data_IF_097543376934
#
_entry.id   IF_097543376934
#
_cell.length_a   1.000
_cell.length_b   1.000
_cell.length_c   1.000
_cell.angle_alpha   90.00
_cell.angle_beta   90.00
_cell.angle_gamma   90.00
#
_symmetry.space_group_name_H-M   'P 1'
#
loop_
_entity.id
_entity.type
_entity.pdbx_description
1 polymer ?
#
# COMPACT_ATOMS: atom_id res chain seq x y z
N UNK A 1 19.09 -27.60 3.26
CA UNK A 1 18.53 -26.59 3.72
C UNK A 1 18.18 -25.34 2.67
N UNK A 2 17.25 -24.96 3.03
CA UNK A 2 16.10 -24.22 1.72
C UNK A 2 15.38 -22.74 2.55
N UNK A 3 15.65 -21.72 2.40
CA UNK A 3 15.29 -20.37 2.95
C UNK A 3 14.12 -19.71 2.10
N UNK A 4 13.30 -18.98 2.85
CA UNK A 4 12.84 -17.91 2.43
C UNK A 4 13.44 -16.93 1.38
N UNK A 5 12.52 -16.33 0.00
CA UNK A 5 13.60 -15.34 -0.61
C UNK A 5 13.85 -14.34 -0.31
N UNK A 6 13.30 -13.53 0.79
CA UNK A 6 13.46 -12.67 2.01
C UNK A 6 15.02 -12.63 2.44
N UNK A 7 15.58 -14.10 3.05
CA UNK A 7 16.76 -14.04 3.56
C UNK A 7 17.72 -13.87 2.43
N UNK A 8 18.28 -12.48 2.26
CA UNK A 8 19.40 -12.12 1.25
C UNK A 8 20.25 -11.53 2.48
N UNK A 9 21.63 -11.56 1.82
CA UNK A 9 22.57 -10.07 2.59
C UNK A 9 22.02 -9.02 2.48
N UNK A 10 22.21 -8.08 3.25
CA UNK A 10 21.51 -6.30 3.33
C UNK A 10 20.17 -6.37 3.89
N UNK A 11 19.55 -7.35 4.19
CA UNK A 11 18.33 -7.99 4.72
C UNK A 11 18.39 -6.23 6.21
N UNK A 12 16.70 -6.12 6.69
CA UNK A 12 16.33 -5.74 7.80
C UNK A 12 15.52 -6.87 8.26
N UNK A 13 15.91 -6.89 9.64
CA UNK A 13 14.76 -7.53 10.25
C UNK A 13 14.18 -6.46 11.51
N UNK A 14 12.89 -6.93 11.25
CA UNK A 14 11.91 -5.65 12.27
C UNK A 14 12.17 -6.16 13.58
N UNK A 15 12.86 -4.70 14.56
CA UNK A 15 13.20 -4.79 15.64
C UNK A 15 11.79 -4.81 16.49
N UNK A 16 12.49 -4.91 17.96
CA UNK A 16 11.37 -5.13 18.69
C UNK A 16 10.26 -5.90 18.88
N UNK A 17 10.72 -7.23 18.16
CA UNK A 17 9.41 -7.96 18.00
C UNK A 17 10.16 -9.30 17.65
N UNK A 18 10.00 -10.30 18.63
CA UNK A 18 10.15 -11.81 18.40
C UNK A 18 10.90 -12.14 17.00
N UNK A 19 11.81 -12.49 16.76
CA UNK A 19 12.62 -12.95 15.65
C UNK A 19 12.30 -14.57 14.93
N UNK A 20 10.75 -14.72 14.30
CA UNK A 20 11.03 -15.85 13.87
C UNK A 20 11.52 -16.24 12.79
N UNK A 21 12.58 -17.38 12.33
CA UNK A 21 13.28 -17.73 11.17
C UNK A 21 12.52 -19.08 11.42
N UNK A 22 12.37 -19.37 9.92
CA UNK A 22 12.17 -20.84 9.26
C UNK A 22 12.47 -21.11 7.47
N UNK A 23 12.51 -22.45 7.78
CA UNK A 23 12.82 -23.00 6.28
C UNK A 23 12.15 -24.48 6.33
N UNK A 24 12.97 -25.25 5.41
CA UNK A 24 13.10 -26.55 5.17
C UNK A 24 14.54 -26.90 5.13
N UNK A 25 14.53 -27.95 5.93
CA UNK A 25 15.83 -29.26 5.55
C UNK A 25 15.49 -30.79 5.61
N UNK A 26 16.70 -31.54 5.84
CA UNK A 26 15.82 -32.69 5.27
C UNK A 26 15.09 -33.28 6.90
N UNK A 27 14.48 -33.77 6.85
CA UNK A 27 13.59 -34.77 8.00
C UNK A 27 14.48 -35.12 9.32
N UNK A 28 14.15 -34.56 10.45
CA UNK A 28 15.00 -35.25 11.48
C UNK A 28 16.48 -34.17 11.81
N UNK A 29 16.76 -33.40 10.44
CA UNK A 29 18.12 -32.21 10.82
C UNK A 29 17.92 -31.56 11.94
N UNK A 30 18.97 -30.89 12.68
CA UNK A 30 19.22 -30.32 13.86
C UNK A 30 19.49 -28.73 13.09
N UNK A 31 18.86 -28.13 13.05
CA UNK A 31 19.07 -26.71 12.72
C UNK A 31 19.43 -25.78 13.76
N UNK A 32 20.25 -25.04 13.70
CA UNK A 32 20.69 -23.92 14.82
C UNK A 32 20.64 -22.73 13.59
N UNK A 33 20.03 -21.69 14.53
CA UNK A 33 20.10 -20.26 13.83
C UNK A 33 20.67 -19.46 14.72
N UNK A 34 21.62 -18.39 14.66
CA UNK A 34 22.03 -17.38 15.20
C UNK A 34 22.16 -15.91 14.51
N UNK A 35 22.14 -15.16 15.42
CA UNK A 35 22.54 -13.39 15.24
C UNK A 35 22.68 -12.85 16.32
N UNK A 36 23.80 -11.86 16.50
CA UNK A 36 24.66 -11.01 17.42
C UNK A 36 24.98 -12.43 18.17
N UNK A 37 24.55 -12.23 19.61
CA UNK A 37 24.66 -13.13 21.03
C UNK A 37 23.66 -13.72 20.77
N UNK A 38 22.60 -14.32 20.23
CA UNK A 38 21.39 -15.11 20.47
C UNK A 38 21.72 -16.50 19.36
N UNK A 39 21.48 -17.64 19.64
CA UNK A 39 21.46 -18.86 19.25
C UNK A 39 20.84 -19.83 19.77
N UNK A 40 19.64 -20.16 18.53
CA UNK A 40 18.43 -20.78 19.22
C UNK A 40 18.75 -22.44 17.89
N UNK A 41 17.94 -23.50 18.56
CA UNK A 41 18.35 -24.90 18.06
C UNK A 41 17.07 -25.25 17.93
N UNK A 42 16.80 -25.90 16.44
CA UNK A 42 15.69 -26.72 16.44
C UNK A 42 15.59 -27.89 15.60
N UNK A 43 14.57 -29.11 15.60
CA UNK A 43 14.74 -30.19 14.70
C UNK A 43 13.79 -30.01 13.51
N UNK A 44 14.17 -30.30 11.96
CA UNK A 44 13.28 -30.74 11.15
C UNK A 44 12.03 -31.74 11.20
N UNK A 45 10.78 -30.87 11.20
CA UNK A 45 9.88 -32.30 11.49
C UNK A 45 9.80 -33.06 10.34
N UNK A 46 8.81 -34.18 9.83
CA UNK A 46 8.61 -35.39 8.94
C UNK A 46 8.05 -34.61 7.56
N UNK A 47 8.09 -33.63 7.79
CA UNK A 47 7.49 -32.76 5.83
C UNK A 47 9.10 -31.52 5.77
N UNK A 48 9.79 -32.10 6.97
CA UNK A 48 11.33 -30.91 6.66
C UNK A 48 11.11 -29.48 7.03
N UNK A 49 9.83 -28.94 7.12
CA UNK A 49 9.52 -27.78 7.81
C UNK A 49 10.42 -27.99 9.29
N UNK A 50 11.20 -26.16 9.86
CA UNK A 50 11.36 -26.12 10.59
C UNK A 50 11.44 -24.77 10.73
N UNK A 51 10.77 -24.38 12.22
CA UNK A 51 11.35 -22.82 12.76
C UNK A 51 11.92 -22.73 13.68
N UNK A 52 12.17 -21.76 14.55
CA UNK A 52 12.89 -20.90 15.98
C UNK A 52 12.57 -19.47 15.79
N UNK A 53 12.26 -19.15 17.17
CA UNK A 53 12.10 -17.64 17.54
C UNK A 53 13.17 -17.23 18.73
N UNK A 54 13.72 -16.22 17.73
CA UNK A 54 15.08 -15.60 18.57
C UNK A 54 14.39 -14.60 19.34
N UNK A 55 14.61 -14.16 21.00
CA UNK A 55 14.43 -12.72 21.08
C UNK A 55 14.80 -11.90 20.66
N UNK A 56 14.25 -10.58 20.65
CA UNK A 56 13.75 -9.31 19.60
C UNK A 56 15.44 -8.86 20.10
N UNK A 57 15.40 -8.10 18.78
CA UNK A 57 16.68 -7.15 18.22
C UNK A 57 15.89 -5.92 18.55
N UNK A 58 17.00 -5.06 19.42
CA UNK A 58 16.95 -3.24 19.57
C UNK A 58 17.43 -3.05 17.68
N UNK A 59 17.22 -1.97 17.86
CA UNK A 59 17.63 -0.94 16.75
C UNK A 59 19.68 -1.00 16.36
N UNK A 60 20.11 -1.89 15.12
CA UNK A 60 21.41 -1.60 14.80
C UNK A 60 21.71 -2.64 13.87
N UNK A 61 22.92 -3.09 13.92
CA UNK A 61 23.81 -4.05 12.75
C UNK A 61 25.08 -3.00 12.52
N UNK A 62 25.93 -3.33 11.59
CA UNK A 62 25.34 -5.11 10.76
C UNK A 62 25.74 -6.13 11.92
N UNK A 63 24.63 -6.64 11.43
CA UNK A 63 24.77 -8.76 11.78
C UNK A 63 25.25 -9.57 11.03
N UNK A 64 25.48 -10.85 11.25
CA UNK A 64 25.65 -11.74 10.67
C UNK A 64 24.67 -12.53 10.89
N UNK A 65 23.48 -13.29 9.67
CA UNK A 65 22.74 -14.34 10.27
C UNK A 65 23.38 -15.58 10.20
N UNK A 66 23.16 -16.24 10.80
CA UNK A 66 23.85 -17.77 10.74
C UNK A 66 23.19 -19.11 10.68
N UNK A 67 22.63 -19.60 9.57
CA UNK A 67 21.81 -20.68 9.61
C UNK A 67 22.26 -22.29 8.84
N UNK A 68 22.36 -23.18 10.31
CA UNK A 68 22.79 -24.24 9.94
C UNK A 68 22.49 -25.41 10.33
N UNK A 69 22.60 -26.57 9.32
CA UNK A 69 22.38 -28.02 9.98
C UNK A 69 23.56 -28.43 10.19
N UNK A 70 23.93 -29.73 10.00
CA UNK A 70 25.19 -30.64 10.17
C UNK A 70 26.11 -30.77 9.13
N UNK A 71 25.18 -30.58 7.97
CA UNK A 71 25.80 -30.97 6.94
C UNK A 71 26.26 -29.37 5.71
N UNK A 72 25.01 -28.55 5.74
CA UNK A 72 25.18 -27.41 5.27
C UNK A 72 24.95 -26.02 5.61
N UNK A 73 24.66 -25.10 5.43
CA UNK A 73 24.75 -23.27 5.90
C UNK A 73 24.39 -22.56 5.14
N UNK A 74 23.44 -21.61 5.46
CA UNK A 74 23.92 -20.24 5.09
C UNK A 74 24.06 -19.22 6.25
N UNK A 75 24.90 -18.10 5.55
CA UNK A 75 25.47 -16.60 6.07
C UNK A 75 25.35 -15.55 5.49
N UNK A 76 24.11 -15.10 6.48
CA UNK A 76 23.97 -13.84 5.70
C UNK A 76 24.38 -12.64 5.83
N UNK A 77 25.12 -11.60 5.38
CA UNK A 77 25.81 -10.54 6.13
C UNK A 77 25.17 -8.99 5.47
N UNK A 78 26.14 -8.20 6.31
CA UNK A 78 25.47 -6.87 6.72
C UNK A 78 24.03 -6.66 6.86
N UNK A 79 23.30 -7.67 7.98
CA UNK A 79 21.96 -8.01 8.24
C UNK A 79 21.76 -6.29 9.62
N UNK A 80 20.78 -5.80 9.12
CA UNK A 80 20.60 -4.55 10.34
C UNK A 80 19.23 -5.21 10.90
N UNK A 81 18.60 -4.37 11.89
CA UNK A 81 17.70 -4.51 12.79
C UNK A 81 17.11 -3.18 12.92
N UNK A 82 15.70 -3.21 12.33
CA UNK A 82 14.94 -1.79 11.79
C UNK A 82 13.70 -1.90 11.57
N UNK A 83 13.04 -1.05 11.35
CA UNK A 83 11.69 -0.87 10.78
C UNK A 83 11.42 -1.04 9.41
N UNK A 84 10.42 -2.50 9.03
CA UNK A 84 10.30 -3.38 8.08
C UNK A 84 8.68 -3.34 7.41
N UNK A 85 8.51 -1.86 6.54
CA UNK A 85 7.45 -2.19 5.79
C UNK A 85 6.89 -2.52 4.54
N UNK A 86 5.67 -3.26 3.96
CA UNK A 86 5.09 -3.28 2.80
C UNK A 86 4.43 -2.37 2.32
N UNK A 87 5.02 -2.22 1.33
CA UNK A 87 4.56 -1.03 0.29
C UNK A 87 4.04 -1.89 -0.89
N UNK A 88 2.65 -1.95 -1.04
CA UNK A 88 1.94 -2.49 -2.42
C UNK A 88 0.96 -2.08 -2.81
N UNK A 89 -0.18 -2.33 -3.91
CA UNK A 89 -0.70 -1.79 -4.75
C UNK A 89 -0.52 -2.14 -6.02
N UNK A 90 -0.77 -0.99 -6.94
CA UNK A 90 -1.18 -1.40 -8.18
C UNK A 90 -0.15 0.18 -8.94
N UNK A 91 -0.11 0.39 -9.88
CA UNK A 91 1.05 1.26 -11.21
C UNK A 91 1.23 2.61 -9.99
N UNK A 92 0.35 3.21 -9.49
CA UNK A 92 1.23 4.12 -8.92
C UNK A 92 2.05 3.60 -7.68
N UNK A 93 1.72 2.81 -7.54
CA UNK A 93 2.82 2.50 -6.09
C UNK A 93 4.23 1.81 -6.85
N UNK A 94 3.74 0.99 -8.12
CA UNK A 94 4.97 0.43 -9.10
C UNK A 94 5.63 2.24 -9.43
N UNK A 95 5.11 3.08 -9.56
CA UNK A 95 5.90 4.05 -10.20
C UNK A 95 7.20 4.42 -9.59
N UNK A 96 8.32 4.50 -11.02
CA UNK A 96 9.70 4.75 -10.27
C UNK A 96 10.05 5.93 -9.79
N UNK A 97 10.98 5.99 -9.13
CA UNK A 97 11.48 7.25 -8.56
C UNK A 97 12.34 8.15 -9.92
N UNK A 98 12.78 7.71 -10.89
CA UNK A 98 13.31 8.37 -12.07
C UNK A 98 12.27 8.60 -12.79
N UNK A 99 11.16 8.54 -12.62
CA UNK A 99 9.73 9.29 -13.39
C UNK A 99 9.36 10.48 -12.21
N UNK A 100 9.26 9.82 -11.53
CA UNK A 100 8.75 11.48 -10.33
C UNK A 100 9.87 12.85 -11.26
N UNK A 101 8.65 13.83 -10.62
CA UNK A 101 9.26 14.80 -11.09
C UNK A 101 10.40 15.85 -10.40
N UNK A 102 10.73 15.05 -9.07
CA UNK A 102 12.08 15.53 -7.80
C UNK A 102 12.81 14.50 -8.24
N UNK A 103 12.76 13.66 -9.64
CA UNK A 103 14.23 12.55 -9.65
C UNK A 103 15.44 13.34 -10.47
N UNK A 104 15.64 14.24 -11.11
CA UNK A 104 16.69 15.09 -11.28
C UNK A 104 17.23 15.49 -9.77
N UNK A 105 16.18 16.04 -8.75
CA UNK A 105 16.97 16.75 -7.76
C UNK A 105 17.31 15.16 -6.51
N UNK A 106 16.57 14.81 -6.63
CA UNK A 106 16.68 13.40 -5.48
C UNK A 106 17.43 12.11 -5.28
N UNK A 107 17.50 11.87 -6.79
CA UNK A 107 18.45 10.59 -7.17
C UNK A 107 19.70 10.74 -7.02
N UNK A 108 20.46 11.78 -6.96
CA UNK A 108 21.89 11.85 -6.73
C UNK A 108 22.30 12.03 -5.41
N UNK A 109 20.89 12.19 -4.56
CA UNK A 109 21.06 12.46 -2.73
C UNK A 109 20.51 10.94 -2.35
N UNK A 110 20.17 10.09 -3.23
CA UNK A 110 19.67 8.99 -2.62
C UNK A 110 20.64 8.11 -2.30
N UNK A 111 21.71 8.50 -1.16
CA UNK A 111 22.70 7.77 -0.70
C UNK A 111 22.12 7.40 0.92
N UNK A 112 21.51 6.40 1.07
CA UNK A 112 21.98 5.60 2.78
C UNK A 112 21.50 4.08 3.35
N UNK A 113 22.68 3.78 3.56
CA UNK A 113 23.28 2.51 3.81
C UNK A 113 22.07 2.14 5.08
N UNK A 114 21.93 2.45 5.86
CA UNK A 114 20.59 2.18 6.65
C UNK A 114 19.13 2.16 6.03
N UNK A 115 19.14 2.66 5.25
CA UNK A 115 17.47 2.69 4.03
C UNK A 115 17.73 1.29 2.85
N UNK A 116 17.07 0.16 2.94
CA UNK A 116 17.34 -0.95 2.48
C UNK A 116 15.76 -1.13 1.47
N UNK A 117 16.32 -1.86 0.54
CA UNK A 117 15.39 -1.73 -0.52
C UNK A 117 15.08 -3.21 -1.02
N UNK A 118 14.04 -4.04 -1.43
CA UNK A 118 13.71 -5.29 -1.24
C UNK A 118 12.52 -5.04 -2.62
N UNK A 119 12.91 -5.19 -3.92
CA UNK A 119 11.97 -4.62 -5.02
C UNK A 119 11.65 -6.01 -5.62
N UNK A 120 10.20 -6.18 -5.83
CA UNK A 120 9.40 -7.26 -6.20
C UNK A 120 8.54 -6.55 -7.31
N UNK A 121 9.97 -7.41 -8.80
CA UNK A 121 9.54 -7.07 -10.07
C UNK A 121 8.75 -8.10 -10.88
N UNK A 122 7.46 -7.91 -11.40
CA UNK A 122 7.16 -9.08 -12.26
C UNK A 122 7.60 -9.21 -13.30
N UNK A 123 8.10 -10.69 -13.98
CA UNK A 123 8.50 -11.00 -14.96
C UNK A 123 7.89 -10.39 -16.24
N UNK A 124 6.81 -10.41 -16.54
CA UNK A 124 6.21 -10.37 -17.51
C UNK A 124 4.54 -8.74 -17.09
N UNK A 125 4.78 -7.87 -17.74
CA UNK A 125 3.93 -6.78 -17.73
C UNK A 125 2.60 -7.17 -17.99
N UNK A 126 1.40 -6.73 -17.71
CA UNK A 126 0.62 -6.88 -18.29
C UNK A 126 0.28 -6.23 -19.12
N UNK A 127 0.89 -5.96 -20.45
CA UNK A 127 0.29 -5.19 -21.46
C UNK A 127 -0.71 -5.84 -22.28
N UNK A 128 -1.42 -5.04 -23.55
CA UNK A 128 -2.11 -5.41 -24.20
C UNK A 128 -1.48 -6.68 -25.22
N UNK A 129 -0.61 -7.72 -25.16
CA UNK A 129 -0.19 -8.44 -25.93
C UNK A 129 -0.67 -10.07 -25.47
N UNK A 130 -0.77 -11.14 -26.02
CA UNK A 130 -1.30 -11.83 -26.12
C UNK A 130 0.30 -12.77 -25.46
N UNK A 131 0.31 -13.86 -24.66
CA UNK A 131 1.30 -14.70 -23.86
C UNK A 131 1.06 -15.64 -24.70
N UNK A 132 2.51 -16.39 -24.92
CA UNK A 132 3.21 -17.49 -25.38
C UNK A 132 3.18 -18.22 -24.08
N UNK A 133 3.55 -19.72 -24.49
CA UNK A 133 3.02 -21.02 -23.74
C UNK A 133 3.89 -20.94 -22.31
N UNK A 134 5.31 -20.76 -22.54
CA UNK A 134 6.36 -21.21 -21.37
C UNK A 134 5.84 -19.78 -20.48
N UNK A 135 5.25 -18.39 -20.53
CA UNK A 135 4.53 -18.04 -19.71
C UNK A 135 3.65 -17.65 -19.31
N UNK A 136 2.48 -18.66 -19.86
CA UNK A 136 1.31 -18.95 -19.22
C UNK A 136 1.39 -20.32 -18.47
N UNK A 137 2.17 -21.00 -18.50
CA UNK A 137 3.09 -22.29 -18.09
C UNK A 137 3.60 -21.81 -16.45
N UNK A 138 4.49 -20.68 -16.80
CA UNK A 138 4.94 -20.35 -15.40
C UNK A 138 3.88 -19.58 -14.74
N UNK A 139 3.06 -19.07 -15.15
CA UNK A 139 1.59 -18.20 -14.34
C UNK A 139 0.88 -19.39 -13.68
N UNK A 140 0.44 -20.51 -13.98
CA UNK A 140 0.14 -21.43 -13.21
C UNK A 140 1.01 -22.24 -12.03
N UNK A 141 2.37 -22.38 -12.66
CA UNK A 141 3.03 -22.29 -11.18
C UNK A 141 3.39 -20.99 -9.81
N UNK A 142 2.53 -20.28 -10.09
CA UNK A 142 2.93 -18.90 -9.26
C UNK A 142 4.19 -18.46 -9.56
N UNK A 143 5.08 -18.44 -10.73
CA UNK A 143 6.41 -17.90 -11.16
C UNK A 143 6.06 -16.64 -11.37
N UNK A 144 5.58 -15.74 -11.15
CA UNK A 144 5.66 -13.95 -11.35
C UNK A 144 6.61 -13.46 -11.30
N UNK A 145 7.06 -13.23 -10.12
CA UNK A 145 7.98 -12.21 -9.60
C UNK A 145 9.53 -12.95 -10.07
N UNK A 146 10.62 -11.87 -10.55
CA UNK A 146 11.91 -12.02 -10.92
C UNK A 146 12.35 -12.44 -9.17
N UNK A 147 13.76 -13.09 -9.23
CA UNK A 147 14.52 -13.28 -8.51
C UNK A 147 14.95 -12.02 -7.82
N UNK A 148 15.09 -11.47 -6.83
CA UNK A 148 15.78 -10.29 -6.06
C UNK A 148 16.01 -10.20 -4.86
N UNK A 149 16.46 -9.27 -4.25
CA UNK A 149 17.23 -9.74 -2.67
C UNK A 149 17.65 -8.17 -2.59
N UNK A 150 17.65 -8.17 -1.23
CA UNK A 150 18.13 -6.74 -0.65
C UNK A 150 19.20 -5.78 -0.90
N UNK A 151 18.81 -4.59 -1.60
CA UNK A 151 20.11 -3.75 -1.72
C UNK A 151 19.81 -2.61 -1.05
N UNK A 152 21.38 -1.94 -0.96
CA UNK A 152 21.65 -0.81 -0.26
C UNK A 152 20.66 0.42 -1.13
N UNK A 153 20.31 1.22 -0.20
CA UNK A 153 19.71 2.64 -1.18
C UNK A 153 20.74 3.54 -1.67
N UNK A 154 21.25 3.56 -2.88
CA UNK A 154 22.08 4.40 -3.55
C UNK A 154 21.20 4.98 -4.87
N UNK A 155 22.20 6.02 -5.48
CA UNK A 155 21.44 6.81 -6.76
C UNK A 155 20.78 5.60 -7.67
N UNK A 156 21.84 4.42 -7.96
CA UNK A 156 21.32 3.54 -8.96
C UNK A 156 19.77 2.73 -8.30
N UNK A 157 20.02 2.09 -7.46
CA UNK A 157 19.16 1.48 -6.48
C UNK A 157 17.58 1.96 -6.50
N UNK A 158 17.63 3.13 -5.88
CA UNK A 158 16.27 3.60 -5.64
C UNK A 158 15.99 4.74 -6.83
N UNK A 159 16.71 4.74 -7.77
CA UNK A 159 15.95 5.16 -9.00
C UNK A 159 15.02 4.45 -9.69
N UNK A 160 15.07 3.35 -9.96
CA UNK A 160 14.43 2.17 -10.32
C UNK A 160 13.31 1.90 -9.06
N UNK A 161 13.24 2.11 -8.15
CA UNK A 161 12.24 2.01 -6.95
C UNK A 161 10.88 2.57 -7.18
N UNK A 162 10.34 2.12 -6.33
CA UNK A 162 9.00 2.97 -6.16
C UNK A 162 9.16 4.33 -5.52
N UNK A 163 8.77 5.31 -6.06
CA UNK A 163 8.83 6.71 -5.36
C UNK A 163 8.39 7.47 -4.05
N UNK A 164 7.21 6.51 -4.16
CA UNK A 164 6.48 6.63 -3.32
C UNK A 164 6.80 6.02 -2.22
N UNK A 165 7.27 4.35 -1.62
CA UNK A 165 8.14 3.75 -1.16
C UNK A 165 9.22 4.59 -0.83
N UNK A 166 9.67 5.34 -1.76
CA UNK A 166 11.46 5.78 -1.38
C UNK A 166 10.69 7.14 -0.22
N UNK A 167 10.06 7.86 -0.68
CA UNK A 167 9.75 9.13 0.13
C UNK A 167 9.31 8.60 1.41
N UNK A 168 8.45 7.80 1.53
CA UNK A 168 7.98 7.03 2.92
C UNK A 168 9.09 6.81 3.66
N UNK A 169 9.90 5.91 2.86
CA UNK A 169 10.94 5.29 3.89
C UNK A 169 11.64 6.12 4.50
N UNK A 170 12.47 7.17 3.53
CA UNK A 170 13.17 8.42 3.56
C UNK A 170 12.73 9.06 4.96
N UNK A 171 11.75 10.00 5.04
CA UNK A 171 10.88 10.47 5.90
C UNK A 171 11.12 9.43 7.31
N UNK A 172 10.72 8.27 7.16
CA UNK A 172 10.71 7.22 8.65
C UNK A 172 12.60 7.59 9.35
N UNK A 173 13.17 7.09 7.90
CA UNK A 173 14.67 7.11 7.98
C UNK A 173 14.95 8.40 9.00
N UNK A 174 14.92 9.64 8.50
CA UNK A 174 14.97 10.86 8.82
C UNK A 174 14.65 10.84 10.39
N UNK A 175 13.99 10.66 10.48
CA UNK A 175 12.75 11.03 11.61
C UNK A 175 13.24 10.27 13.17
N UNK A 176 13.06 8.86 12.68
CA UNK A 176 13.26 8.07 14.02
C UNK A 176 14.81 7.44 14.30
N UNK A 177 16.03 7.86 13.14
CA UNK A 177 16.96 7.59 13.35
C UNK A 177 17.61 5.82 13.46
N UNK A 178 16.93 5.26 13.04
CA UNK A 178 16.94 3.82 12.70
C UNK A 178 17.11 3.07 11.77
N UNK A 179 17.34 1.89 11.04
CA UNK A 179 17.55 1.36 9.52
C UNK A 179 16.04 1.57 8.95
N UNK A 180 15.59 1.02 8.01
CA UNK A 180 14.39 0.84 7.39
C UNK A 180 14.68 0.08 6.09
N UNK A 181 13.91 -0.80 6.31
CA UNK A 181 14.03 -2.04 5.22
C UNK A 181 11.95 -1.98 4.52
N UNK A 182 12.34 -1.20 3.38
CA UNK A 182 11.16 -1.38 1.94
C UNK A 182 10.81 -2.70 1.79
N UNK A 183 10.19 -3.37 1.49
CA UNK A 183 9.56 -4.50 0.63
C UNK A 183 8.35 -3.38 -0.19
N UNK A 184 9.33 -3.65 -1.53
CA UNK A 184 7.89 -2.65 -2.90
C UNK A 184 7.23 -4.36 -3.42
N UNK A 185 5.73 -4.48 -3.24
CA UNK A 185 5.51 -5.41 -3.68
C UNK A 185 4.16 -5.04 -4.82
N UNK A 186 4.54 -4.42 -5.73
CA UNK A 186 2.79 -3.68 -6.65
C UNK A 186 3.07 -3.91 -7.74
N UNK A 187 2.04 -4.07 -8.70
CA UNK A 187 1.71 -4.76 -10.07
C UNK A 187 0.20 -3.67 -10.75
N UNK A 188 0.81 -3.34 -11.80
CA UNK A 188 0.58 -2.02 -12.41
C UNK A 188 -1.32 -3.16 -12.94
N UNK A 189 -2.00 -1.97 -12.82
CA UNK A 189 -3.37 -2.41 -13.15
C UNK A 189 -4.10 -3.17 -12.19
N UNK A 190 -3.50 -3.99 -11.37
CA UNK A 190 -4.44 -5.19 -10.53
C UNK A 190 -5.23 -4.16 -9.92
N UNK A 191 -6.08 -5.49 -10.23
CA UNK A 191 -7.62 -5.37 -8.65
C UNK A 191 -7.03 -5.85 -7.41
N UNK A 192 -8.16 -4.93 -6.02
CA UNK A 192 -7.62 -5.30 -5.08
C UNK A 192 -8.16 -7.05 -4.79
N UNK A 193 -9.15 -7.40 -5.38
CA UNK A 193 -9.27 -8.57 -5.39
C UNK A 193 -8.24 -10.40 -6.01
N UNK A 194 -7.26 -9.53 -6.43
CA UNK A 194 -6.00 -10.68 -6.71
C UNK A 194 -4.96 -10.66 -5.40
N UNK A 195 -5.23 -9.48 -4.57
CA UNK A 195 -4.56 -9.35 -3.50
C UNK A 195 -4.87 -10.27 -2.10
N UNK A 196 -6.13 -10.80 -2.38
CA UNK A 196 -6.62 -11.21 -1.15
C UNK A 196 -7.08 -12.03 -0.81
N UNK A 197 -6.46 -13.07 0.02
CA UNK A 197 -6.37 -14.43 0.31
C UNK A 197 -7.50 -15.39 -0.20
N UNK A 198 -7.32 -16.12 -0.66
CA UNK A 198 -9.00 -17.26 -1.03
C UNK A 198 -9.40 -17.74 0.02
N UNK A 199 -9.21 -18.17 1.18
CA UNK A 199 -10.13 -18.64 1.85
C UNK A 199 -10.99 -17.34 2.87
N UNK A 200 -10.29 -15.98 2.70
CA UNK A 200 -11.27 -15.26 2.82
C UNK A 200 -11.92 -14.40 1.83
N UNK A 201 -11.54 -14.72 0.77
CA UNK A 201 -12.81 -14.41 -0.56
C UNK A 201 -13.91 -15.42 -0.61
N UNK A 202 -13.35 -17.04 -0.53
CA UNK A 202 -14.46 -17.78 -0.81
C UNK A 202 -15.52 -17.66 0.27
N UNK A 203 -15.27 -17.23 1.62
CA UNK A 203 -16.27 -16.99 3.06
C UNK A 203 -16.84 -15.63 2.80
N UNK A 204 -16.56 -14.73 2.05
CA UNK A 204 -16.94 -13.02 2.57
C UNK A 204 -17.41 -12.82 1.40
N UNK A 205 -16.86 -13.06 -0.06
CA UNK A 205 -17.21 -12.63 -1.57
C UNK A 205 -17.19 -13.69 -2.41
N UNK A 206 -18.01 -14.60 -2.21
CA UNK A 206 -17.64 -16.16 -2.85
C UNK A 206 -17.98 -15.45 -4.84
N UNK A 207 -18.78 -14.67 -4.80
CA UNK A 207 -19.16 -13.95 -5.66
C UNK A 207 -18.35 -13.79 -6.80
N UNK A 208 -17.16 -12.98 -6.40
CA UNK A 208 -16.05 -12.25 -7.17
C UNK A 208 -14.88 -13.46 -7.86
N UNK A 209 -15.16 -14.67 -7.34
CA UNK A 209 -14.58 -15.97 -7.48
C UNK A 209 -15.30 -16.62 -8.98
N UNK A 210 -16.33 -16.67 -9.25
CA UNK A 210 -17.20 -17.14 -10.25
C UNK A 210 -16.91 -16.27 -11.59
N UNK A 211 -16.36 -17.18 -12.21
CA UNK A 211 -16.23 -17.18 -13.47
C UNK A 211 -15.91 -15.17 -14.07
N UNK A 212 -14.66 -15.39 -13.13
CA UNK A 212 -13.96 -14.30 -13.00
C UNK A 212 -13.92 -13.32 -14.60
N UNK A 213 -13.26 -13.89 -15.43
CA UNK A 213 -13.02 -13.09 -16.84
C UNK A 213 -14.40 -12.64 -18.03
N UNK A 214 -15.75 -12.76 -16.70
CA UNK A 214 -16.86 -12.39 -17.18
C UNK A 214 -17.52 -11.79 -16.11
N UNK A 215 -16.91 -11.50 -15.13
CA UNK A 215 -17.34 -11.09 -13.80
C UNK A 215 -17.79 -9.53 -13.72
N UNK A 216 -18.81 -8.93 -13.56
CA UNK A 216 -19.08 -7.43 -13.72
C UNK A 216 -18.00 -6.76 -12.31
N UNK A 217 -18.84 -7.86 -11.27
CA UNK A 217 -17.68 -6.79 -9.77
C UNK A 217 -16.49 -6.56 -10.46
N UNK A 218 -15.38 -7.13 -11.46
CA UNK A 218 -14.40 -6.90 -11.88
C UNK A 218 -14.30 -6.18 -13.34
N UNK A 219 -13.58 -4.97 -13.56
CA UNK A 219 -13.65 -3.95 -14.25
C UNK A 219 -13.30 -4.08 -15.38
N UNK A 220 -13.81 -4.00 -16.29
CA UNK A 220 -14.33 -4.80 -18.21
C UNK A 220 -13.02 -4.67 -18.81
N UNK A 221 -11.94 -3.22 -18.49
CA UNK A 221 -10.39 -3.28 -19.43
C UNK A 221 -9.83 -4.42 -18.50
N UNK A 222 -9.60 -4.93 -16.93
CA UNK A 222 -9.49 -5.63 -16.58
C UNK A 222 -9.40 -6.92 -16.87
N UNK A 223 -10.21 -7.43 -16.99
CA UNK A 223 -11.10 -8.77 -17.63
C UNK A 223 -10.69 -8.59 -19.40
N UNK A 224 -10.84 -7.93 -20.12
CA UNK A 224 -10.22 -7.56 -21.42
C UNK A 224 -8.81 -7.94 -21.48
N UNK A 225 -7.92 -7.28 -20.58
CA UNK A 225 -6.45 -7.09 -20.83
C UNK A 225 -5.83 -8.54 -20.28
N UNK A 226 -6.81 -9.41 -19.27
CA UNK A 226 -6.61 -11.11 -18.92
C UNK A 226 -6.87 -11.96 -20.15
N UNK A 227 -8.09 -11.83 -20.42
CA UNK A 227 -8.29 -12.47 -21.91
C UNK A 227 -7.82 -12.64 -22.85
N UNK A 228 -6.62 -11.31 -22.95
CA UNK A 228 -5.97 -11.02 -24.45
C UNK A 228 -4.94 -11.49 -23.68
N UNK A 229 -4.23 -11.62 -22.79
CA UNK A 229 -3.45 -12.13 -22.34
C UNK A 229 -3.35 -13.69 -22.25
N UNK A 230 -3.94 -14.60 -22.32
CA UNK A 230 -4.32 -15.32 -22.01
C UNK A 230 -4.90 -16.05 -23.00
N UNK A 231 -5.23 -15.52 -24.56
CA UNK A 231 -5.73 -15.89 -25.39
C UNK A 231 -5.54 -17.40 -26.10
N UNK A 232 -4.08 -17.50 -26.09
CA UNK A 232 -3.83 -18.72 -26.60
C UNK A 232 -3.08 -19.92 -25.46
N UNK A 233 -4.46 -19.76 -24.27
CA UNK A 233 -3.64 -21.17 -23.36
C UNK A 233 -5.02 -21.74 -23.98
N UNK A 234 -4.94 -23.00 -23.83
CA UNK A 234 -5.95 -24.43 -23.80
C UNK A 234 -6.55 -24.81 -22.30
N UNK A 235 -6.01 -24.22 -21.74
CA UNK A 235 -6.10 -24.29 -20.00
C UNK A 235 -7.28 -23.57 -19.94
N UNK A 236 -8.38 -23.99 -19.32
CA UNK A 236 -9.72 -23.83 -18.87
C UNK A 236 -9.62 -23.15 -17.62
N UNK A 237 -8.56 -23.43 -16.91
CA UNK A 237 -8.15 -22.85 -15.41
C UNK A 237 -7.15 -22.01 -15.08
N UNK A 238 -6.31 -21.14 -16.50
CA UNK A 238 -5.73 -20.49 -17.01
C UNK A 238 -5.14 -19.69 -15.75
N UNK A 239 -4.43 -19.45 -14.87
CA UNK A 239 -3.71 -18.73 -14.00
C UNK A 239 -3.66 -16.81 -14.70
N UNK A 240 -4.13 -15.84 -13.78
CA UNK A 240 -3.47 -14.74 -14.60
C UNK A 240 -3.13 -14.02 -13.48
N UNK A 241 -2.26 -12.30 -13.28
CA UNK A 241 -1.76 -11.54 -12.11
C UNK A 241 -3.24 -10.85 -11.89
N UNK A 242 -3.90 -10.16 -12.90
CA UNK A 242 -5.52 -10.01 -12.16
C UNK A 242 -6.14 -11.00 -11.78
N UNK A 243 -6.64 -12.28 -12.03
CA UNK A 243 -7.44 -13.10 -11.09
C UNK A 243 -7.17 -12.50 -9.84
N UNK A 244 -8.53 -13.12 -9.27
CA UNK A 244 -8.20 -12.98 -7.83
C UNK A 244 -7.84 -14.21 -7.16
N UNK A 245 -6.81 -13.72 -5.87
CA UNK A 245 -6.01 -14.33 -5.16
C UNK A 245 -4.60 -14.13 -5.46
N UNK A 246 -4.90 -14.02 -7.16
CA UNK A 246 -2.94 -14.40 -7.95
C UNK A 246 -1.86 -13.68 -6.94
N UNK A 247 -1.87 -12.72 -7.06
CA UNK A 247 -0.93 -11.95 -6.31
C UNK A 247 -0.82 -12.14 -5.08
N UNK A 248 -1.71 -12.43 -4.64
CA UNK A 248 -1.97 -12.59 -3.05
C UNK A 248 -0.77 -14.08 -2.93
N UNK A 249 -1.11 -15.23 -3.89
CA UNK A 249 -0.55 -16.54 -3.45
C UNK A 249 0.63 -16.38 -3.85
N UNK A 250 1.02 -15.56 -4.95
CA UNK A 250 2.24 -15.51 -5.57
C UNK A 250 3.35 -14.72 -4.99
N UNK A 251 2.64 -13.65 -4.33
CA UNK A 251 3.29 -12.26 -3.84
C UNK A 251 3.47 -12.00 -2.64
N UNK A 252 2.36 -11.92 -1.93
CA UNK A 252 2.54 -12.00 -0.71
C UNK A 252 2.34 -12.94 0.09
N UNK A 253 1.60 -14.39 -0.10
CA UNK A 253 1.92 -15.59 0.72
C UNK A 253 3.38 -16.24 1.30
N UNK A 254 4.44 -15.83 0.27
CA UNK A 254 5.73 -16.21 0.48
C UNK A 254 6.37 -15.21 1.65
N UNK A 255 5.51 -13.50 1.85
CA UNK A 255 6.29 -12.49 2.76
C UNK A 255 5.49 -12.72 4.52
N UNK A 256 4.33 -13.28 4.42
CA UNK A 256 3.41 -13.49 5.54
C UNK A 256 4.59 -14.27 7.07
N UNK A 257 5.29 -14.69 6.97
CA UNK A 257 6.25 -15.21 8.13
C UNK A 257 7.39 -14.27 8.24
N UNK A 258 7.42 -13.31 7.33
CA UNK A 258 8.50 -11.94 7.63
C UNK A 258 7.71 -10.66 8.14
N UNK A 259 8.59 -10.53 9.78
CA UNK A 259 7.49 -9.55 10.79
C UNK A 259 7.91 -8.52 9.62
N UNK A 260 6.76 -7.44 10.36
CA UNK A 260 7.01 -5.99 9.29
C UNK A 260 6.16 -5.22 10.30
N UNK A 261 6.49 -3.73 10.22
CA UNK A 261 5.73 -2.79 11.37
C UNK A 261 4.37 -2.53 10.54
N UNK A 262 4.32 -2.45 9.19
CA UNK A 262 3.00 -2.07 8.67
C UNK A 262 3.26 -2.41 7.45
N UNK A 263 2.08 -1.64 6.73
CA UNK A 263 1.90 -1.84 5.39
C UNK A 263 1.28 -0.25 4.89
N UNK A 264 2.25 -0.02 3.60
CA UNK A 264 1.30 1.36 2.63
C UNK A 264 0.91 0.80 1.63
N UNK A 265 -0.50 1.18 1.38
CA UNK A 265 -1.06 1.00 0.03
C UNK A 265 -1.25 1.88 -0.90
N UNK A 266 -0.74 1.89 -2.28
CA UNK A 266 -1.60 2.58 -3.59
C UNK A 266 -2.18 1.88 -4.20
N UNK A 267 -3.66 1.40 -4.21
CA UNK A 267 -4.50 0.81 -5.04
C UNK A 267 -5.74 1.39 -5.48
N UNK A 268 -6.71 1.19 -6.39
CA UNK A 268 -8.30 2.21 -6.69
C UNK A 268 -8.62 1.97 -8.30
N UNK A 269 -7.78 2.68 -8.67
CA UNK A 269 -8.26 2.80 -10.33
C UNK A 269 -8.70 1.27 -11.04
N UNK A 270 -8.26 0.70 -10.58
CA UNK A 270 -8.76 -0.74 -11.50
C UNK A 270 -9.71 -1.22 -10.49
N UNK A 271 -10.85 -0.72 -9.33
CA UNK A 271 -12.04 -0.88 -8.91
C UNK A 271 -12.83 0.30 -8.99
N UNK A 272 -12.41 1.34 -9.26
CA UNK A 272 -13.31 2.77 -9.35
C UNK A 272 -14.90 2.58 -9.84
N UNK A 273 -14.80 1.47 -10.83
CA UNK A 273 -15.99 1.21 -11.46
C UNK A 273 -17.14 1.11 -10.59
N UNK A 274 -16.90 0.44 -9.29
CA UNK A 274 -17.86 -0.30 -8.59
C UNK A 274 -17.14 0.14 -7.19
N UNK A 275 -17.01 1.41 -6.61
CA UNK A 275 -17.03 1.61 -5.11
C UNK A 275 -17.37 1.40 -3.83
N UNK A 276 -18.80 0.48 -4.25
CA UNK A 276 -19.63 0.06 -3.19
C UNK A 276 -18.88 -1.61 -2.76
N UNK A 277 -18.45 -2.24 -4.16
CA UNK A 277 -17.96 -3.74 -3.90
C UNK A 277 -16.61 -3.23 -3.23
N UNK A 278 -15.81 -2.47 -3.72
CA UNK A 278 -14.49 -2.08 -3.18
C UNK A 278 -14.09 -1.53 -1.62
N UNK A 279 -15.27 -1.18 -1.18
CA UNK A 279 -15.40 -0.57 0.20
C UNK A 279 -15.74 -2.26 1.11
N UNK A 280 -16.30 -3.44 0.16
CA UNK A 280 -16.35 -4.42 1.21
C UNK A 280 -14.74 -5.40 0.80
N UNK A 281 -14.52 -5.63 -0.56
CA UNK A 281 -12.86 -5.57 -0.96
C UNK A 281 -11.85 -4.83 0.19
N UNK A 282 -11.81 -3.74 0.11
CA UNK A 282 -10.74 -3.36 0.88
C UNK A 282 -10.71 -3.87 2.45
N UNK A 283 -11.82 -3.57 3.17
CA UNK A 283 -11.97 -4.31 4.26
C UNK A 283 -11.54 -5.86 4.22
N UNK A 284 -11.79 -6.60 3.30
CA UNK A 284 -11.30 -7.66 3.67
C UNK A 284 -10.56 -7.60 3.13
N UNK A 285 -9.71 -7.15 2.31
CA UNK A 285 -8.15 -7.15 2.43
C UNK A 285 -7.03 -6.88 3.24
N UNK A 286 -7.65 -5.74 4.17
CA UNK A 286 -6.78 -5.19 5.59
C UNK A 286 -7.17 -6.53 6.63
N UNK A 287 -8.10 -7.04 6.51
CA UNK A 287 -8.68 -8.31 7.70
C UNK A 287 -7.27 -9.23 7.48
N UNK A 288 -7.82 -9.65 5.39
CA UNK A 288 -6.84 -11.05 5.07
C UNK A 288 -5.38 -11.17 5.77
N UNK A 289 -4.37 -9.82 5.57
CA UNK A 289 -3.46 -9.58 5.90
C UNK A 289 -3.17 -9.71 7.66
N UNK A 290 -4.18 -8.97 7.98
CA UNK A 290 -3.79 -8.70 9.38
C UNK A 290 -4.08 -9.98 9.77
N UNK A 291 -4.88 -10.65 9.60
CA UNK A 291 -4.99 -12.59 9.88
C UNK A 291 -3.81 -13.19 9.59
N UNK A 292 -3.47 -13.33 8.46
CA UNK A 292 -1.99 -13.81 7.96
C UNK A 292 -0.54 -13.75 8.66
N UNK A 293 -1.01 -11.96 9.05
CA UNK A 293 0.35 -12.00 9.98
C UNK A 293 0.06 -12.36 11.22
N UNK A 294 -0.78 -12.34 11.81
CA UNK A 294 -1.15 -13.06 12.78
C UNK A 294 -1.23 -11.33 14.23
N UNK A 295 -1.51 -10.41 13.30
CA UNK A 295 -1.69 -9.58 14.03
C UNK A 295 -2.61 -8.53 13.54
N UNK A 296 -3.84 -8.27 14.64
CA UNK A 296 -4.99 -7.67 14.45
C UNK A 296 -4.84 -6.14 14.47
N UNK A 297 -3.65 -5.70 14.51
CA UNK A 297 -3.63 -4.08 15.24
C UNK A 297 -3.03 -3.68 14.01
N UNK A 298 -1.75 -4.93 13.02
CA UNK A 298 -1.19 -4.22 11.80
C UNK A 298 -1.68 -2.68 11.14
N UNK A 299 -0.87 -1.69 11.30
CA UNK A 299 -1.11 -0.50 10.47
C UNK A 299 -1.07 -0.59 9.00
N UNK A 300 -2.35 -0.02 8.65
CA UNK A 300 -2.12 0.14 7.41
C UNK A 300 -2.63 1.09 6.81
N UNK A 301 -1.85 2.00 6.00
CA UNK A 301 -1.86 3.97 5.44
C UNK A 301 -2.25 3.63 4.24
N UNK A 302 -3.10 4.33 3.73
CA UNK A 302 -3.39 4.10 2.35
C UNK A 302 -3.47 5.19 1.46
N UNK A 303 -3.19 5.31 -0.19
CA UNK A 303 -3.46 6.88 -0.47
C UNK A 303 -4.88 6.67 -1.42
N UNK A 304 -5.65 7.76 -1.17
CA UNK A 304 -6.84 8.22 -1.73
C UNK A 304 -6.70 8.43 -3.09
N UNK A 305 -7.10 8.25 -3.44
CA UNK A 305 -7.01 8.16 -5.55
C UNK A 305 -7.22 9.63 -5.48
N UNK A 306 -5.91 10.45 -6.62
CA UNK A 306 -5.64 11.07 -7.09
C UNK A 306 -6.57 12.33 -8.25
N UNK A 307 -6.61 13.29 -8.49
CA UNK A 307 -7.87 13.96 -9.04
C UNK A 307 -7.54 13.24 -10.55
N UNK A 308 -8.69 12.81 -11.42
CA UNK A 308 -8.74 12.46 -12.31
C UNK A 308 -9.93 13.21 -13.26
N UNK A 309 -9.98 12.98 -14.21
CA UNK A 309 -11.29 13.26 -14.93
C UNK A 309 -11.66 11.96 -15.42
N UNK A 310 -12.78 11.50 -14.61
CA UNK A 310 -13.46 10.52 -14.64
C UNK A 310 -14.38 10.78 -13.85
N UNK A 311 -15.74 9.85 -14.60
CA UNK A 311 -17.42 10.28 -13.49
C UNK A 311 -17.01 9.55 -11.96
N UNK A 312 -16.79 8.51 -12.10
CA UNK A 312 -16.67 6.95 -10.55
C UNK A 312 -15.50 7.95 -9.76
N UNK A 313 -15.12 8.77 -10.10
CA UNK A 313 -13.93 9.30 -9.27
C UNK A 313 -14.29 9.49 -7.80
N UNK A 314 -15.18 10.73 -7.93
CA UNK A 314 -15.85 11.30 -6.70
C UNK A 314 -16.29 10.47 -5.51
N UNK A 315 -16.99 9.49 -6.29
CA UNK A 315 -17.55 8.15 -5.31
C UNK A 315 -16.96 7.42 -5.16
N UNK A 316 -15.32 6.95 -5.33
CA UNK A 316 -14.84 6.32 -5.21
C UNK A 316 -13.67 6.75 -4.34
N UNK A 317 -13.41 8.13 -4.18
CA UNK A 317 -12.41 9.16 -3.09
C UNK A 317 -13.41 9.27 -1.98
N UNK A 318 -14.75 9.23 -1.69
CA UNK A 318 -15.67 9.42 -1.16
C UNK A 318 -15.68 7.99 0.10
N UNK A 319 -15.39 6.86 -0.92
CA UNK A 319 -15.51 5.63 -0.08
C UNK A 319 -14.68 5.32 0.36
N UNK A 320 -13.37 5.69 0.12
CA UNK A 320 -11.97 5.71 0.78
C UNK A 320 -12.00 6.39 1.69
N UNK A 321 -12.58 8.06 1.97
CA UNK A 321 -12.37 8.63 3.23
C UNK A 321 -13.24 7.77 4.22
N UNK A 322 -14.77 7.41 3.52
CA UNK A 322 -15.40 6.81 4.79
C UNK A 322 -14.63 5.84 5.45
N UNK A 323 -13.79 4.84 4.76
CA UNK A 323 -12.62 3.61 5.23
C UNK A 323 -12.10 4.44 6.41
N UNK A 324 -11.63 5.59 7.02
CA UNK A 324 -10.74 5.80 7.61
C UNK A 324 -11.99 5.62 9.23
N UNK A 325 -12.98 5.53 8.98
CA UNK A 325 -14.06 5.40 10.39
C UNK A 325 -14.67 3.91 10.74
N UNK A 326 -14.18 3.21 9.54
CA UNK A 326 -14.56 1.84 9.33
C UNK A 326 -13.50 1.08 10.34
N UNK A 327 -12.42 1.17 9.89
CA UNK A 327 -11.16 0.10 10.19
C UNK A 327 -10.02 1.15 10.70
N UNK A 328 -9.99 0.20 12.58
CA UNK A 328 -9.29 0.73 13.16
C UNK A 328 -7.81 0.12 12.95
N UNK A 329 -6.87 0.73 13.34
CA UNK A 329 -5.41 1.51 13.13
C UNK A 329 -4.76 1.86 11.53
N UNK A 330 -5.54 2.62 10.75
CA UNK A 330 -5.91 3.08 9.62
C UNK A 330 -5.27 4.33 9.69
N UNK A 331 -5.16 4.71 8.21
CA UNK A 331 -4.70 6.19 7.79
C UNK A 331 -5.00 6.15 6.18
N UNK A 332 -4.92 7.80 5.36
CA UNK A 332 -5.66 8.09 4.24
C UNK A 332 -4.63 9.39 4.37
N UNK A 333 -3.79 9.39 3.09
CA UNK A 333 -2.72 10.26 2.49
C UNK A 333 -3.86 10.88 1.36
N UNK A 334 -3.92 11.70 1.56
CA UNK A 334 -4.93 12.68 0.41
C UNK A 334 -3.87 12.72 -1.09
N UNK A 335 -3.93 12.69 -1.91
CA UNK A 335 -3.61 13.23 -3.37
C UNK A 335 -3.91 13.69 -4.47
N UNK A 336 -5.36 14.27 -3.73
CA UNK A 336 -6.15 14.80 -5.16
C UNK A 336 -5.38 16.02 -5.45
N UNK A 337 -4.42 17.26 -4.69
CA UNK A 337 -4.15 17.92 -5.00
C UNK A 337 -2.66 17.93 -5.85
N UNK A 338 -2.00 16.85 -6.38
CA UNK A 338 -1.60 16.37 -6.78
C UNK A 338 -1.85 15.60 -8.51
N UNK A 339 -2.93 15.62 -8.53
CA UNK A 339 -3.48 14.43 -9.62
C UNK A 339 -3.20 15.37 -10.84
N UNK A 340 -3.55 14.85 -12.22
CA UNK A 340 -3.72 15.63 -13.40
C UNK A 340 -5.09 15.15 -14.35
N UNK A 341 -5.52 16.11 -14.73
CA UNK A 341 -7.06 15.88 -15.54
C UNK A 341 -6.88 14.54 -16.54
N UNK A 342 -6.18 14.34 -17.77
CA UNK A 342 -5.95 13.37 -18.49
C UNK A 342 -4.83 12.14 -18.02
N UNK A 343 -3.93 12.14 -17.06
CA UNK A 343 -2.82 11.72 -16.51
C UNK A 343 -3.34 10.69 -15.59
N UNK A 344 -3.70 9.34 -15.40
CA UNK A 344 -3.47 8.74 -14.31
C UNK A 344 -2.39 8.22 -13.28
N UNK A 345 -1.33 8.72 -13.65
CA UNK A 345 -0.29 8.63 -13.11
C UNK A 345 0.66 9.75 -12.88
N UNK A 346 0.00 10.81 -12.18
CA UNK A 346 0.82 12.00 -11.70
C UNK A 346 1.96 12.05 -11.38
N UNK A 347 2.80 12.32 -11.60
CA UNK A 347 4.78 12.60 -11.52
C UNK A 347 4.67 13.41 -10.02
N UNK A 348 3.93 13.78 -9.39
CA UNK A 348 4.16 14.28 -8.16
C UNK A 348 4.04 13.60 -6.95
N UNK A 349 4.82 12.60 -6.78
CA UNK A 349 4.89 11.98 -5.86
C UNK A 349 5.62 11.79 -4.34
N UNK A 350 6.31 12.67 -4.35
CA UNK A 350 6.98 13.38 -2.82
C UNK A 350 6.11 13.55 -2.05
N UNK A 351 4.93 14.42 -2.05
CA UNK A 351 3.81 14.79 -0.88
C UNK A 351 3.37 13.72 -0.53
N UNK A 352 3.40 12.46 -1.56
CA UNK A 352 2.05 11.55 -1.31
C UNK A 352 2.87 10.26 -0.14
N UNK A 353 3.94 9.87 -0.62
CA UNK A 353 5.10 8.97 0.20
C UNK A 353 5.64 9.74 1.26
N UNK A 354 5.61 11.22 2.25
CA UNK A 354 5.78 11.84 2.85
C UNK A 354 4.42 11.79 3.87
N UNK A 355 3.40 12.65 3.30
CA UNK A 355 1.87 11.80 3.42
C UNK A 355 1.35 10.99 4.24
N UNK A 356 1.70 9.24 4.02
CA UNK A 356 1.69 8.60 4.54
C UNK A 356 2.64 8.17 5.93
N UNK A 357 3.99 8.48 5.62
CA UNK A 357 4.81 8.68 6.67
C UNK A 357 4.54 9.42 7.80
N UNK A 358 3.87 10.80 7.57
CA UNK A 358 2.94 11.31 8.54
C UNK A 358 2.52 10.69 9.67
N UNK A 359 2.02 9.64 8.88
CA UNK A 359 0.41 8.85 9.50
C UNK A 359 1.43 7.89 10.46
N UNK A 360 2.31 7.32 10.12
CA UNK A 360 2.91 6.45 10.52
C UNK A 360 4.02 6.96 11.80
N UNK A 361 4.74 7.92 11.50
CA UNK A 361 5.35 8.79 12.55
C UNK A 361 3.91 9.17 13.63
N UNK A 362 2.84 9.48 13.15
CA UNK A 362 1.80 9.78 14.63
C UNK A 362 1.66 9.18 14.92
N UNK A 363 0.72 7.50 14.57
CA UNK A 363 -0.46 6.25 14.81
C UNK A 363 0.70 5.37 14.94
N UNK A 364 1.51 5.50 14.85
CA UNK A 364 2.36 3.82 14.77
C UNK A 364 3.81 4.17 15.78
N UNK A 365 4.65 5.65 15.65
CA UNK A 365 5.72 5.91 16.70
C UNK A 365 5.63 6.68 17.46
N UNK A 366 4.27 7.26 17.63
CA UNK A 366 3.62 8.48 18.58
C UNK A 366 4.46 9.71 18.64
N UNK A 367 5.25 10.12 17.57
CA UNK A 367 5.60 11.25 17.57
C UNK A 367 4.46 12.74 17.44
N UNK A 368 5.22 13.37 17.97
CA UNK A 368 4.34 14.97 18.12
C UNK A 368 4.65 15.53 16.28
N UNK A 369 4.17 14.70 15.39
CA UNK A 369 3.91 15.11 14.18
C UNK A 369 2.63 15.43 13.64
N UNK A 370 2.03 16.09 12.81
CA UNK A 370 0.45 16.27 12.46
C UNK A 370 0.47 15.00 11.31
N UNK A 371 -0.75 14.27 11.45
CA UNK A 371 -0.62 12.92 10.46
C UNK A 371 -1.69 13.70 9.11
N UNK A 372 -2.27 14.58 9.04
CA UNK A 372 -3.14 14.90 8.07
C UNK A 372 -3.47 16.15 8.31
N UNK A 373 -3.67 16.96 6.51
CA UNK A 373 -4.68 18.05 6.56
C UNK A 373 -5.87 17.99 7.33
N UNK A 374 -6.70 18.90 7.26
CA UNK A 374 -8.23 18.85 7.82
C UNK A 374 -9.07 17.67 7.57
N UNK A 375 -9.30 16.88 8.82
CA UNK A 375 -10.00 15.96 8.67
C UNK A 375 -11.46 15.86 9.28
N UNK A 376 -12.75 15.60 8.08
CA UNK A 376 -14.21 16.29 8.65
C UNK A 376 -14.31 15.37 9.61
N UNK A 377 -15.08 15.97 10.91
CA UNK A 377 -15.60 15.30 12.18
C UNK A 377 -16.82 15.59 12.27
N UNK A 378 -17.76 16.83 11.74
CA UNK A 378 -19.14 17.06 12.22
C UNK A 378 -19.25 18.69 11.30
N UNK A 379 -20.85 18.31 11.16
CA UNK A 379 -21.51 19.75 10.66
C UNK A 379 -22.41 20.07 11.57
N UNK A 380 -22.86 21.52 11.72
CA UNK A 380 -23.65 22.17 12.36
C UNK A 380 -24.33 23.50 11.26
N UNK A 381 -25.40 23.56 11.31
CA UNK A 381 -26.23 24.21 10.13
C UNK A 381 -26.86 25.37 11.36
N UNK A 382 -26.59 26.88 10.92
CA UNK A 382 -26.87 27.82 11.72
C UNK A 382 -27.57 29.05 10.96
N UNK A 383 -28.73 29.62 10.87
CA UNK A 383 -28.91 30.68 10.30
C UNK A 383 -28.20 30.68 8.91
N UNK A 384 -28.79 29.73 8.09
CA UNK A 384 -28.81 29.65 6.50
C UNK A 384 -27.33 28.59 6.53
N UNK A 385 -26.33 29.06 7.82
CA UNK A 385 -24.82 28.44 6.96
C UNK A 385 -24.69 27.05 7.46
N UNK A 386 -24.01 26.58 7.06
CA UNK A 386 -23.30 24.95 7.75
C UNK A 386 -21.82 25.63 7.96
N UNK A 387 -21.44 25.39 9.55
CA UNK A 387 -20.06 24.97 10.25
C UNK A 387 -20.06 23.62 10.53
N UNK A 388 -18.40 23.68 9.40
CA UNK A 388 -17.63 22.31 9.27
C UNK A 388 -16.61 22.07 10.44
N UNK A 389 -16.62 21.59 11.42
CA UNK A 389 -15.75 21.09 12.09
C UNK A 389 -14.76 19.96 11.75
N UNK A 390 -12.89 19.90 12.10
CA UNK A 390 -12.18 19.40 11.63
C UNK A 390 -11.31 18.78 12.82
N UNK A 391 -10.77 17.59 12.76
CA UNK A 391 -9.87 17.28 13.13
C UNK A 391 -8.50 17.47 12.49
N UNK A 392 -7.60 17.63 13.21
CA UNK A 392 -6.57 18.76 12.58
C UNK A 392 -6.31 20.12 12.11
N UNK A 393 -7.64 20.89 12.12
CA UNK A 393 -8.12 21.57 11.49
C UNK A 393 -7.38 22.95 11.93
N UNK A 394 -5.89 23.33 13.33
CA UNK A 394 -5.78 23.97 13.77
C UNK A 394 -5.00 24.87 12.77
N UNK A 395 -4.99 26.30 12.47
CA UNK A 395 -4.53 26.72 11.25
C UNK A 395 -4.57 26.90 9.82
N UNK A 396 -5.99 25.93 9.52
CA UNK A 396 -6.58 26.27 8.29
C UNK A 396 -6.41 26.85 7.10
N UNK A 397 -6.10 27.22 5.90
CA UNK A 397 -5.74 28.33 5.21
C UNK A 397 -6.17 27.58 3.55
N UNK A 398 -6.25 28.73 3.09
CA UNK A 398 -6.21 27.99 1.58
C UNK A 398 -4.70 27.90 0.99
N UNK A 399 -4.44 26.94 0.17
CA UNK A 399 -3.13 26.43 -0.43
C UNK A 399 -2.50 27.63 -1.22
N UNK A 400 -3.62 28.28 -1.62
CA UNK A 400 -2.96 29.30 -2.95
C UNK A 400 -3.31 30.82 -2.56
N UNK A 401 -3.44 30.57 -1.36
CA UNK A 401 -4.06 32.35 -1.19
C UNK A 401 -5.22 32.76 -1.51
N UNK A 402 -5.64 31.88 -2.13
CA UNK A 402 -7.43 32.83 -3.15
C UNK A 402 -8.40 32.16 -2.08
N UNK A 403 -9.05 33.02 -2.46
CA UNK A 403 -10.95 32.01 -1.40
C UNK A 403 -11.09 30.35 -1.70
N UNK A 404 -11.60 29.81 -0.83
CA UNK A 404 -11.57 28.55 -1.15
C UNK A 404 -12.53 27.99 -2.03
N UNK A 405 -12.62 26.67 -2.46
CA UNK A 405 -13.11 26.54 -3.86
C UNK A 405 -13.52 25.17 -3.64
N UNK A 406 -14.67 24.65 -4.51
CA UNK A 406 -15.01 23.84 -4.34
C UNK A 406 -15.90 23.10 -3.37
N UNK A 407 -16.50 23.74 -2.99
CA UNK A 407 -17.59 23.93 -1.81
C UNK A 407 -18.91 23.33 -2.65
N UNK A 408 -19.72 22.84 -2.17
CA UNK A 408 -21.38 23.00 -2.74
C UNK A 408 -22.31 22.34 -2.00
N UNK A 409 -23.39 22.78 -1.74
CA UNK A 409 -24.14 23.06 -0.83
C UNK A 409 -25.64 22.30 -1.48
N UNK A 410 -26.72 21.65 -0.18
CA UNK A 410 -28.03 21.33 -1.17
C UNK A 410 -28.67 21.22 0.27
N UNK A 411 -29.87 21.22 -0.45
CA UNK A 411 -31.28 21.18 0.38
C UNK A 411 -31.65 19.86 0.59
N UNK A 412 -32.96 19.48 1.03
CA UNK A 412 -33.50 17.79 0.67
C UNK A 412 -33.69 16.92 -0.29
N UNK A 413 -33.43 17.97 -1.93
CA UNK A 413 -33.78 18.11 -2.96
C UNK A 413 -32.82 16.86 -3.17
N UNK A 414 -31.64 17.57 -2.75
CA UNK A 414 -30.23 16.74 -3.05
C UNK A 414 -29.53 17.47 -4.62
N UNK A 415 -30.42 18.42 -5.00
CA UNK A 415 -29.78 19.64 -5.73
C UNK A 415 -27.95 20.33 -5.20
N UNK A 416 -27.17 20.17 -5.75
CA UNK A 416 -26.21 20.64 -5.17
C UNK A 416 -25.66 22.09 -5.89
N UNK A 417 -25.23 22.93 -5.20
CA UNK A 417 -25.44 24.48 -6.02
C UNK A 417 -23.98 24.88 -5.04
N UNK A 418 -22.84 25.35 -6.15
CA UNK A 418 -21.94 26.55 -5.42
C UNK A 418 -21.69 27.40 -4.59
N UNK A 419 -21.16 27.07 -3.68
CA UNK A 419 -21.29 27.84 -2.20
C UNK A 419 -19.88 28.32 -1.40
N UNK A 420 -20.09 29.61 -1.21
CA UNK A 420 -19.26 30.42 -0.68
C UNK A 420 -18.52 29.79 0.53
N UNK A 421 -17.24 29.46 0.59
CA UNK A 421 -16.53 29.25 2.10
C UNK A 421 -15.25 29.76 2.40
N UNK A 422 -15.55 29.97 4.06
CA UNK A 422 -14.83 30.93 5.02
C UNK A 422 -14.07 30.24 5.96
N UNK A 423 -12.43 30.68 6.36
CA UNK A 423 -12.58 29.89 7.47
C UNK A 423 -12.60 30.72 8.64
N UNK A 424 -13.07 30.04 9.73
CA UNK A 424 -13.51 31.24 11.12
C UNK A 424 -13.03 29.99 12.13
N UNK A 425 -11.99 30.65 12.37
CA UNK A 425 -11.37 30.05 13.87
C UNK A 425 -11.23 28.92 13.36
N UNK A 426 -11.19 27.75 13.74
CA UNK A 426 -10.73 26.16 13.68
C UNK A 426 -12.74 25.80 12.92
N UNK A 427 -12.93 25.96 12.17
CA UNK A 427 -14.28 25.93 11.40
C UNK A 427 -14.39 26.49 9.78
N UNK A 428 -14.95 25.63 9.11
CA UNK A 428 -15.17 26.07 7.73
C UNK A 428 -16.79 26.40 7.57
N UNK A 429 -17.28 27.63 7.66
CA UNK A 429 -18.39 28.58 7.09
C UNK A 429 -18.77 27.94 6.32
N UNK A 430 -19.96 27.39 5.42
CA UNK A 430 -20.56 27.38 4.24
C UNK A 430 -21.80 27.68 4.23
N UNK A 431 -21.87 28.43 2.94
CA UNK A 431 -23.25 29.20 2.48
C UNK A 431 -23.55 29.02 1.05
N UNK A 432 -24.75 29.29 0.60
CA UNK A 432 -24.95 29.80 -0.70
C UNK A 432 -26.07 30.58 -0.92
N UNK A 433 -26.62 31.46 -1.62
CA UNK A 433 -27.90 32.14 -1.86
C UNK A 433 -29.04 31.64 -2.51
N UNK A 434 -28.53 31.01 -3.40
CA UNK A 434 -29.94 29.44 -3.76
C UNK A 434 -29.90 28.32 -3.10
N UNK A 435 -29.19 28.21 -1.90
CA UNK A 435 -29.64 27.12 -0.89
C UNK A 435 -29.91 27.73 0.97
N UNK A 436 -31.13 28.56 0.45
CA UNK A 436 -31.56 29.36 2.27
C UNK A 436 -31.19 28.18 3.22
N UNK A 437 -31.98 27.10 2.93
CA UNK A 437 -31.58 26.08 4.22
C UNK A 437 -30.94 24.40 3.87
N UNK A 438 -29.47 24.64 3.77
CA UNK A 438 -28.57 23.81 3.50
C UNK A 438 -28.75 22.67 4.43
N UNK A 439 -29.02 21.12 3.53
CA UNK A 439 -29.12 20.35 4.42
C UNK A 439 -27.32 19.15 4.22
N UNK A 440 -26.91 19.58 3.18
CA UNK A 440 -25.74 18.75 2.89
C UNK A 440 -24.84 19.74 2.24
N UNK A 441 -23.40 19.48 2.30
CA UNK A 441 -21.77 19.78 1.93
C UNK A 441 -21.31 19.19 0.95
N UNK A 442 -20.65 18.95 0.23
CA UNK A 442 -19.74 18.53 -0.44
C UNK A 442 -18.35 19.10 -0.67
N UNK A 443 -17.11 18.54 -0.60
CA UNK A 443 -15.83 19.40 -1.08
C UNK A 443 -14.92 18.61 -1.90
N UNK A 444 -14.64 19.82 -2.98
CA UNK A 444 -13.68 18.92 -4.27
C UNK A 444 -14.20 17.62 -4.53
N UNK A 445 -16.14 17.59 -4.76
CA UNK A 445 -15.92 16.34 -5.50
C UNK A 445 -16.21 16.28 -7.14
N UNK A 446 -15.64 17.12 -7.57
CA UNK A 446 -15.19 17.21 -9.03
C UNK A 446 -14.63 16.07 -9.35
N UNK A 447 -14.46 15.09 -10.72
CA UNK A 447 -13.46 13.99 -10.73
C UNK A 447 -12.08 14.52 -10.58
N UNK A 448 -11.69 16.02 -11.52
CA UNK A 448 -10.32 16.80 -11.15
C UNK A 448 -10.98 17.83 -10.09
N UNK A 449 -10.08 18.10 -9.29
CA UNK A 449 -10.42 19.09 -8.20
C UNK A 449 -9.23 20.26 -8.30
N UNK A 450 -9.95 20.98 -8.08
CA UNK A 450 -8.90 22.22 -7.54
C UNK A 450 -9.55 22.61 -6.05
N UNK A 451 -9.83 21.53 -5.26
CA UNK A 451 -10.14 22.16 -3.76
C UNK A 451 -8.68 22.73 -3.12
N UNK A 452 -8.35 23.38 -1.90
CA UNK A 452 -7.61 24.38 -1.40
C UNK A 452 -7.16 24.83 -0.11
N UNK A 453 -8.38 23.56 0.19
CA UNK A 453 -8.34 23.54 1.72
C UNK A 453 -7.15 22.80 2.42
N UNK A 454 -6.06 23.59 3.00
CA UNK A 454 -5.17 22.96 3.69
C UNK A 454 -5.14 23.19 5.09
#
# INVERSE_FOLDING_TARGET
>A
LKMSLLYTDNMVLQRDVPLTVQGIANAGDRVTVSIADRQMKTKAGLNGKWSVTLPPLKAGGPYTLKISTDETGFQYQNVLAGEVWLCSGQSNMEFMLKQASTARADIPRAVDQQLRLYDMKARWRTNAVEWEANVLDSLNHLQYYKDTEWKNCTPATASDFSAIAYYFGKMLRDSLNVPVGLICNAVGGSPTEAWVDRASLEYQFPAILKDWTKNDFIQEWVRGRAALNIKKSANSQQRHPYEPCYLYESGIRPLEQYPIRGVIWYQGESNAHNWEAHEKLFKLLVNSWRKNWNDACLPFYYVQLSSLNRPSWPWFRESQRRMLNEISHIGMAVSSDHGDSLDVHPTCKKPVGERLARWALNKTYQKNVIPSGPLFRGANVRGGKVFLSFDYGKGMRSSDGKPLQCFEVAEYDGIYYPATAEVVGDQVKVYSKEVPNPRYVRYGWQPFTRANLI
#
